data_IF_419691543984
#
_entry.id   IF_419691543984
#
_cell.length_a   1.000
_cell.length_b   1.000
_cell.length_c   1.000
_cell.angle_alpha   90.00
_cell.angle_beta   90.00
_cell.angle_gamma   90.00
#
_symmetry.space_group_name_H-M   'P 1'
#
loop_
_entity.id
_entity.type
_entity.pdbx_description
1 polymer ?
#
# COMPACT_ATOMS: atom_id res chain seq x y z
N UNK A 1 -21.77 19.45 -17.01
CA UNK A 1 -21.79 19.73 -15.77
C UNK A 1 -21.74 19.00 -14.73
N UNK A 2 -22.50 17.96 -14.30
CA UNK A 2 -22.78 17.14 -13.45
C UNK A 2 -21.15 16.31 -13.28
N UNK A 3 -20.73 15.90 -14.75
CA UNK A 3 -19.35 14.73 -14.91
C UNK A 3 -18.23 15.79 -14.15
N UNK A 4 -18.36 16.86 -13.96
CA UNK A 4 -17.00 17.77 -13.69
C UNK A 4 -17.54 17.65 -12.12
N UNK A 5 -18.52 18.21 -11.55
CA UNK A 5 -18.76 17.93 -9.94
C UNK A 5 -18.43 16.38 -9.78
N UNK A 6 -18.58 15.58 -10.49
CA UNK A 6 -18.10 14.03 -9.38
C UNK A 6 -16.80 13.79 -9.86
N UNK A 7 -15.81 14.41 -10.66
CA UNK A 7 -14.60 14.28 -11.04
C UNK A 7 -14.35 15.16 -10.06
N UNK A 8 -14.72 16.30 -9.31
CA UNK A 8 -14.07 17.27 -8.64
C UNK A 8 -14.17 16.68 -7.49
N UNK A 9 -15.64 16.51 -6.66
CA UNK A 9 -15.61 15.42 -5.98
C UNK A 9 -14.95 13.86 -5.50
N UNK A 10 -14.91 13.32 -6.25
CA UNK A 10 -13.68 12.53 -5.82
C UNK A 10 -12.36 12.54 -5.99
N UNK A 11 -11.54 13.35 -6.79
CA UNK A 11 -10.67 14.15 -6.70
C UNK A 11 -10.42 14.88 -4.93
N UNK A 12 -11.13 15.43 -4.30
CA UNK A 12 -11.25 16.04 -3.03
C UNK A 12 -11.25 14.56 -2.33
N UNK A 13 -11.93 13.81 -2.39
CA UNK A 13 -12.01 12.62 -1.80
C UNK A 13 -10.73 11.69 -1.44
N UNK A 14 -9.75 11.93 -2.90
CA UNK A 14 -8.45 11.15 -3.14
C UNK A 14 -7.74 11.79 -1.92
N UNK A 15 -7.71 13.14 -2.33
CA UNK A 15 -6.61 14.38 -1.33
C UNK A 15 -7.00 14.37 -0.11
N UNK A 16 -7.97 14.16 0.67
CA UNK A 16 -8.19 13.75 1.95
C UNK A 16 -7.85 12.42 2.26
N UNK A 17 -7.99 11.55 2.09
CA UNK A 17 -7.87 10.34 1.81
C UNK A 17 -5.92 10.32 2.31
N UNK A 18 -5.47 10.66 0.82
CA UNK A 18 -4.01 11.15 1.35
C UNK A 18 -3.34 11.61 2.12
N UNK A 19 -3.85 12.37 2.15
CA UNK A 19 -3.38 13.29 3.51
C UNK A 19 -3.34 13.19 4.78
N UNK A 20 -5.02 12.70 5.16
CA UNK A 20 -4.80 11.76 6.42
C UNK A 20 -4.14 10.43 6.39
N UNK A 21 -3.96 9.80 5.49
CA UNK A 21 -2.86 8.76 5.53
C UNK A 21 -1.42 9.03 5.95
N UNK A 22 -1.25 10.32 5.26
CA UNK A 22 0.33 11.11 5.28
C UNK A 22 0.68 11.86 6.72
N UNK A 23 -0.13 12.33 7.45
CA UNK A 23 -0.31 12.75 8.69
C UNK A 23 -0.09 11.81 9.74
N UNK A 24 -0.61 10.57 9.65
CA UNK A 24 0.13 9.10 10.27
C UNK A 24 1.28 9.08 10.60
N UNK A 25 2.30 8.88 9.62
CA UNK A 25 3.68 8.31 9.45
C UNK A 25 4.34 9.39 8.97
N UNK A 26 5.49 9.59 10.40
CA UNK A 26 6.65 10.41 9.69
C UNK A 26 7.22 10.24 8.78
N UNK A 27 7.37 9.11 8.31
CA UNK A 27 8.60 8.70 6.74
C UNK A 27 7.81 9.11 5.94
N UNK A 28 6.04 9.43 5.87
CA UNK A 28 5.25 9.72 4.61
C UNK A 28 5.46 11.14 4.08
N UNK A 29 5.49 11.56 5.79
CA UNK A 29 5.55 13.41 5.51
C UNK A 29 6.47 13.52 4.99
N UNK A 30 8.16 13.27 5.41
CA UNK A 30 8.91 13.48 4.28
C UNK A 30 9.04 13.52 2.86
N UNK A 31 8.71 12.22 2.57
CA UNK A 31 8.44 12.12 1.27
C UNK A 31 6.92 12.85 0.21
N UNK A 32 6.55 12.98 1.02
CA UNK A 32 5.37 13.64 0.74
C UNK A 32 6.06 15.62 0.47
N UNK A 33 6.77 15.87 1.46
CA UNK A 33 7.28 16.87 1.24
C UNK A 33 8.18 17.36 0.19
N UNK A 34 8.98 16.33 0.10
CA UNK A 34 9.62 16.22 -1.21
C UNK A 34 8.92 16.10 -2.45
N UNK A 35 7.69 15.25 -2.68
CA UNK A 35 6.86 15.31 -4.29
C UNK A 35 6.51 16.66 -4.16
N UNK A 36 6.23 17.62 -3.08
CA UNK A 36 5.29 18.84 -3.40
C UNK A 36 6.40 19.51 -3.58
N UNK A 37 7.71 19.31 -3.41
CA UNK A 37 9.12 21.04 -3.48
C UNK A 37 8.84 20.56 -5.26
N UNK A 38 9.15 19.14 -5.58
CA UNK A 38 9.41 18.76 -7.21
C UNK A 38 8.27 18.89 -7.55
N UNK A 39 7.43 19.05 -7.84
CA UNK A 39 5.57 19.87 -8.06
C UNK A 39 5.73 21.21 -8.21
N UNK A 40 5.84 21.79 -7.00
CA UNK A 40 6.42 23.04 -7.09
C UNK A 40 7.16 23.59 -8.26
N UNK A 41 8.51 23.10 -8.61
CA UNK A 41 10.13 23.26 -9.32
C UNK A 41 9.24 22.95 -10.65
N UNK A 42 8.70 21.71 -10.73
CA UNK A 42 8.07 21.19 -12.62
C UNK A 42 7.08 22.26 -12.53
N UNK A 43 5.65 22.98 -11.86
CA UNK A 43 5.02 23.94 -12.30
C UNK A 43 5.41 25.21 -12.99
N UNK A 44 7.13 25.74 -11.99
CA UNK A 44 7.46 26.74 -12.32
C UNK A 44 8.51 27.40 -13.58
N UNK A 45 8.89 25.82 -13.82
CA UNK A 45 9.64 25.43 -14.96
C UNK A 45 8.68 25.45 -16.06
N UNK A 46 7.09 24.94 -15.86
CA UNK A 46 6.74 25.15 -17.08
C UNK A 46 5.93 26.23 -17.21
N UNK A 47 5.97 26.88 -15.94
CA UNK A 47 5.40 28.26 -16.61
C UNK A 47 6.33 29.27 -17.57
N UNK A 48 7.75 29.18 -16.93
CA UNK A 48 8.68 29.58 -17.71
C UNK A 48 8.80 29.06 -18.95
N UNK A 49 9.03 28.39 -19.48
CA UNK A 49 8.97 27.49 -20.60
C UNK A 49 7.85 27.94 -21.58
N UNK A 50 6.54 27.85 -21.16
CA UNK A 50 5.34 28.40 -21.56
C UNK A 50 5.35 30.01 -21.62
N UNK A 51 5.81 30.95 -20.80
CA UNK A 51 6.15 32.57 -21.17
C UNK A 51 6.84 32.61 -22.26
N UNK A 52 8.00 32.04 -22.48
CA UNK A 52 8.78 32.48 -23.32
C UNK A 52 8.79 31.97 -24.58
N UNK A 53 7.52 30.51 -24.73
CA UNK A 53 7.54 29.83 -26.01
C UNK A 53 5.66 29.84 -26.31
N UNK A 54 5.21 31.09 -26.07
CA UNK A 54 3.62 31.65 -25.87
C UNK A 54 3.35 31.53 -27.44
N UNK A 55 3.93 31.47 -28.68
CA UNK A 55 3.85 31.35 -30.42
C UNK A 55 4.06 30.09 -30.27
N UNK A 56 4.59 29.01 -29.91
CA UNK A 56 4.30 27.42 -30.32
C UNK A 56 3.32 26.48 -29.28
N UNK A 57 2.34 26.24 -29.52
CA UNK A 57 1.29 25.59 -28.64
C UNK A 57 1.67 24.20 -28.89
N UNK A 58 2.40 23.93 -29.85
CA UNK A 58 3.03 21.72 -29.67
C UNK A 58 4.35 22.01 -28.72
N UNK A 59 4.79 22.61 -28.21
CA UNK A 59 5.75 22.87 -27.46
C UNK A 59 4.79 22.55 -25.70
N UNK A 60 4.01 23.56 -25.73
CA UNK A 60 3.57 24.11 -24.14
C UNK A 60 2.75 22.65 -24.32
N UNK A 61 2.23 21.53 -25.06
CA UNK A 61 1.42 20.77 -24.89
C UNK A 61 2.52 19.56 -24.47
N UNK A 62 4.03 19.40 -25.05
CA UNK A 62 5.12 18.04 -24.52
C UNK A 62 5.17 18.70 -23.41
N UNK A 63 5.64 19.92 -22.62
CA UNK A 63 5.60 20.12 -21.21
C UNK A 63 4.53 19.68 -20.55
N UNK A 64 3.28 20.14 -20.86
CA UNK A 64 2.35 19.72 -19.98
C UNK A 64 2.20 17.81 -19.75
N UNK A 65 2.30 17.59 -20.74
CA UNK A 65 2.32 15.87 -20.91
C UNK A 65 3.24 14.74 -20.20
N UNK A 66 4.76 15.75 -20.08
CA UNK A 66 6.06 15.46 -19.84
C UNK A 66 5.91 15.99 -18.05
N UNK A 67 5.17 16.86 -18.21
CA UNK A 67 5.20 16.71 -16.15
C UNK A 67 3.92 15.95 -15.94
N UNK A 68 2.67 15.87 -16.40
CA UNK A 68 1.45 15.07 -15.85
C UNK A 68 2.08 13.13 -15.68
N UNK A 69 3.42 13.06 -17.34
CA UNK A 69 3.73 12.06 -16.60
C UNK A 69 5.01 11.60 -15.91
N UNK A 70 5.36 13.02 -15.33
CA UNK A 70 6.39 13.01 -14.30
C UNK A 70 5.93 12.24 -12.89
N UNK A 71 4.66 13.18 -12.80
CA UNK A 71 3.58 13.51 -11.30
C UNK A 71 3.06 11.34 -11.55
N UNK A 72 2.91 11.08 -12.18
CA UNK A 72 2.23 9.61 -12.33
C UNK A 72 3.21 9.02 -11.91
N UNK A 73 4.48 8.90 -12.66
CA UNK A 73 5.66 8.29 -12.33
C UNK A 73 6.28 8.06 -10.64
N UNK A 74 6.12 9.30 -10.34
CA UNK A 74 6.50 9.69 -9.33
C UNK A 74 5.31 8.93 -7.61
N UNK A 75 4.16 8.97 -8.34
CA UNK A 75 2.74 8.25 -7.49
C UNK A 75 3.25 6.87 -7.23
N UNK A 76 3.44 6.49 -8.81
CA UNK A 76 4.05 5.01 -8.71
C UNK A 76 4.96 4.41 -7.96
N UNK A 77 5.81 5.16 -8.08
CA UNK A 77 7.25 4.63 -7.42
C UNK A 77 6.87 5.11 -5.92
N UNK A 78 6.26 6.61 -5.20
CA UNK A 78 5.91 6.49 -3.79
C UNK A 78 5.00 5.51 -3.34
N UNK A 79 4.32 4.76 -4.39
CA UNK A 79 3.14 3.63 -3.88
C UNK A 79 4.07 2.13 -3.53
N UNK A 80 4.88 2.10 -4.57
CA UNK A 80 5.65 0.87 -4.76
C UNK A 80 6.63 0.82 -3.58
N UNK A 81 7.31 1.98 -2.89
CA UNK A 81 7.84 1.89 -1.85
C UNK A 81 7.86 1.75 -0.36
N UNK A 82 6.52 2.54 -0.28
CA UNK A 82 5.41 1.99 0.58
C UNK A 82 5.09 0.74 0.81
N UNK A 83 4.76 0.11 0.11
CA UNK A 83 4.52 -1.27 -0.14
C UNK A 83 5.41 -2.20 0.43
N UNK A 84 6.68 -1.85 -0.16
CA UNK A 84 7.73 -2.97 0.01
C UNK A 84 8.55 -2.26 1.49
N UNK A 85 7.96 -1.23 1.96
CA UNK A 85 8.74 -1.00 3.04
C UNK A 85 8.05 -1.66 4.04
N UNK A 86 6.46 -1.52 3.80
CA UNK A 86 5.49 -2.29 4.98
C UNK A 86 5.82 -3.73 4.80
N UNK A 87 6.10 -4.06 4.18
CA UNK A 87 6.42 -5.81 3.92
C UNK A 87 7.58 -6.33 4.43
N UNK A 88 8.50 -4.97 4.37
CA UNK A 88 9.79 -5.20 4.86
C UNK A 88 9.89 -4.83 6.65
N UNK A 89 9.27 -3.82 6.95
CA UNK A 89 8.68 -4.24 8.57
C UNK A 89 7.58 -5.12 9.16
N UNK A 90 6.65 -5.28 8.60
CA UNK A 90 6.13 -7.06 8.78
C UNK A 90 6.92 -7.86 8.62
N UNK A 91 7.83 -8.37 7.78
CA UNK A 91 8.70 -9.17 8.16
C UNK A 91 9.79 -8.78 9.27
N UNK A 92 10.52 -8.15 9.72
CA UNK A 92 11.00 -7.40 10.99
C UNK A 92 10.05 -8.13 11.87
N UNK A 93 9.07 -7.26 12.40
CA UNK A 93 8.37 -7.57 13.32
C UNK A 93 8.00 -8.83 13.53
N UNK A 94 7.48 -9.69 12.58
CA UNK A 94 7.61 -11.61 12.57
C UNK A 94 8.96 -11.90 12.92
N UNK A 95 9.74 -11.44 12.47
CA UNK A 95 11.41 -12.33 12.85
C UNK A 95 11.31 -11.94 14.45
N UNK A 96 11.08 -10.66 14.88
CA UNK A 96 11.24 -10.58 16.33
C UNK A 96 10.34 -11.41 17.27
N UNK A 97 9.13 -11.55 16.96
CA UNK A 97 8.57 -12.79 17.72
C UNK A 97 8.88 -14.47 17.14
N UNK A 98 9.74 -14.74 16.46
CA UNK A 98 9.41 -16.18 16.30
C UNK A 98 10.05 -17.20 17.23
N UNK A 99 10.76 -16.86 18.10
CA UNK A 99 11.44 -17.22 19.41
C UNK A 99 10.62 -17.49 20.47
N UNK A 100 8.94 -16.63 20.28
CA UNK A 100 8.62 -16.37 21.67
C UNK A 100 7.01 -16.10 21.31
N UNK A 101 6.58 -16.35 20.58
CA UNK A 101 4.97 -16.55 20.04
C UNK A 101 4.61 -17.06 21.39
N UNK A 102 3.75 -16.78 22.16
CA UNK A 102 2.30 -16.89 23.06
C UNK A 102 1.34 -17.52 22.71
N UNK A 103 0.57 -16.86 22.02
CA UNK A 103 -0.42 -17.39 21.63
C UNK A 103 -0.37 -16.45 19.84
N UNK A 104 -1.40 -17.18 19.29
CA UNK A 104 -1.85 -16.63 17.82
C UNK A 104 -3.35 -16.75 17.86
N UNK A 105 -4.29 -15.94 17.58
CA UNK A 105 -5.64 -15.84 17.43
C UNK A 105 -6.08 -15.96 16.11
N UNK A 106 -7.12 -15.89 15.60
CA UNK A 106 -7.86 -15.90 14.33
C UNK A 106 -9.27 -16.06 14.72
N UNK A 107 -9.69 -14.43 13.91
CA UNK A 107 -10.77 -13.87 14.24
C UNK A 107 -11.47 -13.50 15.84
N UNK A 108 -10.38 -13.58 16.49
CA UNK A 108 -10.51 -13.63 18.05
C UNK A 108 -10.90 -15.02 18.85
N UNK A 109 -10.42 -16.30 17.78
CA UNK A 109 -10.15 -17.05 18.85
C UNK A 109 -8.86 -17.53 18.39
N UNK A 110 -8.56 -18.40 19.76
CA UNK A 110 -7.14 -19.09 20.08
C UNK A 110 -7.19 -20.18 19.17
N UNK A 111 -6.25 -20.45 18.07
CA UNK A 111 -5.99 -21.11 17.11
C UNK A 111 -4.88 -21.86 17.55
N UNK A 112 -4.95 -23.60 17.46
CA UNK A 112 -3.87 -24.89 17.78
C UNK A 112 -3.36 -24.54 16.56
N UNK A 113 -2.12 -23.71 15.71
CA UNK A 113 -1.39 -23.45 14.49
C UNK A 113 0.25 -23.76 14.97
N UNK A 114 0.89 -24.38 14.58
CA UNK A 114 2.36 -24.63 14.22
C UNK A 114 3.25 -23.55 14.15
N UNK A 115 2.86 -22.86 15.08
CA UNK A 115 3.81 -21.20 15.11
C UNK A 115 4.86 -21.27 14.35
N UNK A 116 5.65 -22.55 13.74
CA UNK A 116 6.64 -21.75 13.00
C UNK A 116 6.56 -22.06 11.70
N UNK A 117 5.49 -22.88 11.40
CA UNK A 117 4.77 -23.28 10.43
C UNK A 117 3.91 -21.95 9.77
N UNK A 118 3.23 -21.12 10.69
CA UNK A 118 2.61 -20.14 10.30
C UNK A 118 3.40 -19.06 10.33
N UNK A 119 4.46 -18.60 11.42
CA UNK A 119 5.89 -17.48 10.92
C UNK A 119 6.22 -17.13 9.60
N UNK A 120 6.61 -19.45 9.27
CA UNK A 120 7.51 -19.06 7.99
C UNK A 120 6.00 -19.08 6.78
N UNK A 121 5.06 -19.37 6.81
CA UNK A 121 4.45 -18.96 5.17
C UNK A 121 3.87 -17.55 5.36
N UNK A 122 3.92 -16.89 7.08
CA UNK A 122 3.76 -15.42 6.87
C UNK A 122 4.93 -14.44 6.46
N UNK A 123 5.99 -15.05 6.44
CA UNK A 123 7.54 -14.54 6.14
C UNK A 123 7.62 -15.04 4.47
N UNK A 124 6.68 -15.24 4.02
CA UNK A 124 7.15 -16.09 2.56
C UNK A 124 6.12 -14.79 1.41
N UNK A 125 5.43 -13.54 2.26
CA UNK A 125 4.97 -12.57 1.86
C UNK A 125 6.00 -11.91 0.93
N UNK A 126 5.14 -11.66 -0.45
CA UNK A 126 5.75 -11.49 -1.86
C UNK A 126 4.76 -9.99 -2.74
N UNK A 127 5.42 -9.72 -3.37
CA UNK A 127 4.47 -9.42 -4.62
C UNK A 127 4.28 -10.33 -5.71
N UNK A 128 3.26 -10.65 -5.42
CA UNK A 128 2.73 -12.10 -6.15
C UNK A 128 2.10 -11.21 -7.77
N UNK A 129 2.22 -11.98 -9.01
CA UNK A 129 1.72 -10.83 -9.98
C UNK A 129 0.85 -10.50 -10.07
N UNK A 130 -0.18 -9.37 -10.70
CA UNK A 130 -1.51 -9.08 -10.27
C UNK A 130 -2.22 -9.81 -11.62
N UNK A 131 -3.45 -10.04 -11.13
CA UNK A 131 -4.68 -10.74 -11.86
C UNK A 131 -5.26 -9.97 -11.02
N UNK A 132 -6.66 -10.15 -12.02
CA UNK A 132 -7.71 -9.03 -12.24
C UNK A 132 -8.81 -9.80 -10.83
N UNK A 133 -8.48 -10.16 -9.27
CA UNK A 133 -9.41 -10.70 -8.35
C UNK A 133 -9.38 -9.47 -7.73
N UNK A 134 -10.18 -10.10 -6.28
CA UNK A 134 -10.58 -9.22 -5.01
C UNK A 134 -10.72 -9.89 -4.07
N UNK A 135 -10.54 -9.40 -3.12
CA UNK A 135 -10.12 -10.06 -1.70
C UNK A 135 -11.82 -10.98 -1.28
N UNK A 136 -12.27 -11.67 -0.73
CA UNK A 136 -13.65 -12.11 -0.52
C UNK A 136 -13.67 -12.22 0.95
N UNK A 137 -12.63 -13.67 1.52
CA UNK A 137 -13.19 -14.36 3.05
C UNK A 137 -11.78 -13.01 3.80
N UNK A 138 -12.15 -13.25 4.88
CA UNK A 138 -11.24 -12.15 5.66
C UNK A 138 -11.02 -12.82 6.90
N UNK A 139 -9.57 -12.80 7.50
CA UNK A 139 -9.34 -13.50 8.15
C UNK A 139 -8.18 -13.16 8.98
N UNK A 140 -8.88 -12.19 10.38
CA UNK A 140 -8.31 -11.10 11.35
C UNK A 140 -7.13 -11.95 11.85
N UNK A 141 -5.61 -11.94 12.13
CA UNK A 141 -4.69 -12.64 12.37
C UNK A 141 -4.32 -11.74 13.75
N UNK A 142 -4.34 -11.77 15.35
CA UNK A 142 -3.44 -11.17 16.04
C UNK A 142 -2.42 -12.20 16.85
N UNK A 143 -1.04 -11.84 16.64
CA UNK A 143 -0.22 -12.80 17.18
C UNK A 143 0.25 -11.91 18.66
N UNK A 144 0.60 -12.95 19.55
CA UNK A 144 1.08 -12.28 20.78
C UNK A 144 2.52 -12.77 20.91
N UNK A 145 3.76 -12.39 21.58
CA UNK A 145 4.65 -12.69 22.72
C UNK A 145 4.42 -12.66 24.39
N UNK A 146 3.06 -11.84 24.41
CA UNK A 146 2.53 -11.53 25.62
C UNK A 146 3.14 -10.00 25.74
N UNK A 147 4.08 -9.16 25.35
CA UNK A 147 4.74 -7.58 25.26
C UNK A 147 4.30 -7.23 24.05
N UNK A 148 4.19 -7.90 22.92
CA UNK A 148 3.97 -7.30 21.59
C UNK A 148 3.34 -7.80 20.78
N UNK A 149 2.04 -7.24 19.81
CA UNK A 149 0.93 -7.80 19.06
C UNK A 149 0.77 -7.09 18.06
N UNK A 150 0.93 -8.13 16.78
CA UNK A 150 0.88 -7.50 15.83
C UNK A 150 -0.34 -8.37 14.95
N UNK A 151 -1.25 -7.16 14.71
CA UNK A 151 -2.03 -7.22 14.22
C UNK A 151 -2.37 -6.93 12.46
N UNK A 152 -2.66 -8.26 12.08
CA UNK A 152 -2.75 -8.24 10.52
C UNK A 152 -4.10 -8.87 10.00
N UNK A 153 -4.67 -8.76 8.81
CA UNK A 153 -5.40 -9.22 7.92
C UNK A 153 -5.39 -9.95 6.46
N UNK A 154 -5.96 -11.35 6.29
CA UNK A 154 -5.35 -12.11 5.42
C UNK A 154 -7.09 -12.25 4.94
N UNK A 155 -6.55 -11.32 3.49
CA UNK A 155 -8.36 -11.40 2.37
C UNK A 155 -7.55 -12.47 0.97
N UNK A 156 -8.86 -13.49 1.55
CA UNK A 156 -8.85 -14.87 0.53
C UNK A 156 -8.98 -14.13 -0.79
N UNK A 157 -7.71 -14.60 -1.64
CA UNK A 157 -8.80 -14.65 -3.00
C UNK A 157 -9.44 -14.75 -3.64
N UNK A 158 -10.53 -14.53 -4.92
CA UNK A 158 -11.68 -14.76 -5.20
C UNK A 158 -11.45 -15.74 -6.07
N UNK A 159 -9.84 -15.95 -6.77
CA UNK A 159 -9.55 -16.61 -8.24
C UNK A 159 -9.37 -17.96 -7.67
N UNK A 160 -8.19 -17.40 -6.58
CA UNK A 160 -7.31 -18.04 -6.34
C UNK A 160 -7.16 -19.02 -4.76
N UNK A 161 -7.89 -19.91 -4.13
CA UNK A 161 -7.91 -19.98 -2.94
C UNK A 161 -7.22 -20.48 -1.90
N UNK A 162 -5.70 -20.40 -2.71
CA UNK A 162 -5.01 -20.09 -1.92
C UNK A 162 -3.69 -19.14 -1.79
N UNK A 163 -4.22 -18.10 -1.95
CA UNK A 163 -3.98 -16.95 -2.30
C UNK A 163 -4.75 -15.68 -1.62
N UNK A 164 -3.59 -15.06 -0.36
CA UNK A 164 -4.07 -14.17 0.52
C UNK A 164 -3.75 -12.93 0.44
N UNK A 165 -4.42 -12.05 0.48
CA UNK A 165 -4.18 -10.60 0.56
C UNK A 165 -3.52 -9.98 1.65
N UNK A 166 -2.25 -9.82 2.01
CA UNK A 166 -1.79 -9.29 3.06
C UNK A 166 -2.07 -7.82 3.51
N UNK A 167 -3.08 -7.43 4.41
CA UNK A 167 -3.69 -6.16 4.88
C UNK A 167 -2.78 -6.17 6.26
N UNK A 168 -2.00 -4.43 6.28
CA UNK A 168 -2.03 -4.08 7.99
C UNK A 168 -1.79 -2.41 7.73
N UNK A 169 -3.26 -2.19 8.71
CA UNK A 169 -3.40 -1.17 9.15
C UNK A 169 -4.40 -0.17 7.61
N UNK A 170 -5.17 -1.10 7.46
CA UNK A 170 -5.45 -0.96 5.93
C UNK A 170 -4.85 -0.23 4.77
N UNK A 171 -3.55 -0.91 4.81
CA UNK A 171 -2.42 -1.21 3.54
C UNK A 171 -2.33 -2.21 3.30
N UNK A 172 -2.10 -2.77 1.84
CA UNK A 172 -2.51 -4.16 0.78
C UNK A 172 -0.48 -3.99 1.12
N UNK A 173 0.14 -5.21 1.94
CA UNK A 173 1.35 -5.13 1.85
C UNK A 173 2.20 -6.09 0.74
N UNK A 174 1.36 -6.82 0.56
CA UNK A 174 1.42 -8.05 -0.32
C UNK A 174 0.26 -9.20 -0.60
N UNK A 175 0.85 -10.66 -1.16
CA UNK A 175 0.17 -11.88 -1.28
C UNK A 175 1.04 -12.90 -0.85
N UNK A 176 0.46 -13.56 0.46
CA UNK A 176 1.02 -14.98 0.67
C UNK A 176 0.46 -16.30 -0.20
N UNK A 177 1.07 -16.95 -0.58
CA UNK A 177 0.41 -18.27 -1.43
C UNK A 177 0.38 -19.37 -0.77
N UNK A 178 -0.65 -20.36 -0.01
CA UNK A 178 -0.69 -20.92 0.83
C UNK A 178 -1.72 -21.79 0.77
N UNK A 179 -1.80 -23.16 1.93
CA UNK A 179 -2.73 -24.18 1.97
C UNK A 179 -3.05 -23.63 3.63
N UNK A 180 -1.94 -23.79 4.28
CA UNK A 180 -2.48 -23.59 5.38
C UNK A 180 -3.65 -22.72 6.58
N UNK A 181 -4.09 -21.84 5.71
CA UNK A 181 -5.25 -20.99 6.18
C UNK A 181 -6.42 -21.77 5.69
N UNK A 182 -6.44 -22.57 5.02
CA UNK A 182 -7.97 -23.11 3.97
C UNK A 182 -8.49 -23.57 5.10
N UNK A 183 -8.40 -24.40 6.12
CA UNK A 183 -9.14 -24.74 6.74
C UNK A 183 -9.62 -24.06 8.12
N UNK A 184 -9.59 -22.79 7.69
CA UNK A 184 -9.99 -21.76 9.36
C UNK A 184 -11.26 -21.42 8.67
N UNK A 185 -12.04 -21.21 9.59
CA UNK A 185 -13.32 -20.64 9.40
C UNK A 185 -13.22 -19.56 10.61
#
# INVERSE_FOLDING_TARGET
MEVIMRIHRLHQKVLHLTLCELLVDPEMSENLIAFLILLGIGGFVTLLVYHKNRGNPKLAIRIVACVIGTFFLVQFGMYATIRQNGRRDFKRELRKLDLKVTEIQVNGNVVDLATEEVIKELLSVDNLRAHHSSPTDELIFHITDGQTEIKFKLGRDSEFKTEYWLDIKGRNIGKIRTRLFNDIE
#
